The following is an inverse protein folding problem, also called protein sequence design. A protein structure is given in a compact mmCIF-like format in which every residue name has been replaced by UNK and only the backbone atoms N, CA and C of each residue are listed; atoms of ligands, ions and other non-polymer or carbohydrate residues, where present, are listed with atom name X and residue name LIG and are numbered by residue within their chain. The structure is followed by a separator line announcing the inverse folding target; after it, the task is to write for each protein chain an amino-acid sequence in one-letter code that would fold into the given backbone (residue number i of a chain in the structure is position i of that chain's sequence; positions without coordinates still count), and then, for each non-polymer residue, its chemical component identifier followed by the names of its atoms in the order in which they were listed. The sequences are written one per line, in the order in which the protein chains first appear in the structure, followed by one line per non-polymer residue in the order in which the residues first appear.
data_IF_437501381686
#
_entry.id   IF_437501381686
#
_cell.length_a   1.000
_cell.length_b   1.000
_cell.length_c   1.000
_cell.angle_alpha   90.00
_cell.angle_beta   90.00
_cell.angle_gamma   90.00
#
_symmetry.space_group_name_H-M   'P 1'
#
loop_
_entity.id
_entity.type
_entity.pdbx_description
1 polymer ?
#
# COMPACT_ATOMS: atom_id res chain seq x y z
N UNK A 1 14.39 -29.59 -18.35
CA UNK A 1 15.25 -28.79 -18.11
C UNK A 1 14.22 -27.60 -17.48
N UNK A 2 14.43 -27.80 -16.32
CA UNK A 2 13.23 -26.29 -15.88
C UNK A 2 13.84 -24.92 -16.64
N UNK A 3 13.30 -24.13 -17.12
CA UNK A 3 13.06 -22.89 -17.79
C UNK A 3 14.48 -21.93 -17.46
N UNK A 4 14.92 -21.82 -16.28
CA UNK A 4 16.29 -21.01 -15.60
C UNK A 4 17.37 -22.04 -15.59
N UNK A 5 17.49 -23.13 -16.03
CA UNK A 5 18.61 -24.37 -15.77
C UNK A 5 19.89 -23.36 -16.30
N UNK A 6 19.96 -22.52 -17.63
CA UNK A 6 20.79 -22.54 -18.54
C UNK A 6 21.07 -21.08 -17.86
N UNK A 7 20.93 -20.19 -17.24
CA UNK A 7 21.10 -19.28 -16.52
C UNK A 7 21.89 -18.84 -15.29
N UNK A 8 22.91 -19.14 -14.81
CA UNK A 8 23.44 -19.50 -13.79
C UNK A 8 23.66 -18.22 -12.58
N UNK A 9 24.12 -17.36 -13.75
CA UNK A 9 23.90 -15.96 -13.06
C UNK A 9 22.74 -15.53 -12.38
N UNK A 10 21.39 -15.57 -13.01
CA UNK A 10 20.27 -15.42 -12.65
C UNK A 10 20.06 -16.32 -11.77
N UNK A 11 20.15 -17.88 -11.14
CA UNK A 11 20.19 -18.46 -10.48
C UNK A 11 20.83 -17.83 -9.03
N UNK A 12 21.90 -18.02 -9.14
CA UNK A 12 22.97 -16.59 -7.95
C UNK A 12 22.36 -15.87 -7.44
N UNK A 13 21.61 -15.02 -8.39
CA UNK A 13 21.03 -13.86 -7.98
C UNK A 13 19.64 -13.96 -7.40
N UNK A 14 18.65 -14.91 -7.86
CA UNK A 14 17.92 -15.54 -7.20
C UNK A 14 17.53 -16.05 -5.91
N UNK A 15 19.19 -16.77 -6.08
CA UNK A 15 19.47 -17.19 -4.08
C UNK A 15 19.68 -16.21 -3.35
N UNK A 16 20.25 -15.29 -3.87
CA UNK A 16 20.96 -14.05 -2.67
C UNK A 16 19.94 -13.16 -2.36
N UNK A 17 18.80 -13.28 -3.11
CA UNK A 17 17.13 -12.27 -3.20
C UNK A 17 16.66 -13.39 -2.03
N UNK A 18 16.91 -14.57 -2.19
CA UNK A 18 16.01 -15.45 -1.07
C UNK A 18 16.47 -15.59 0.26
N UNK A 19 17.65 -15.15 -0.25
CA UNK A 19 18.43 -15.42 1.25
C UNK A 19 18.40 -14.11 2.01
N UNK A 20 17.76 -12.98 1.86
CA UNK A 20 17.44 -12.33 2.35
C UNK A 20 16.04 -12.28 3.29
N UNK A 21 15.74 -13.65 3.17
CA UNK A 21 14.54 -14.17 4.45
C UNK A 21 12.97 -13.26 4.82
N UNK A 22 12.57 -13.64 5.34
CA UNK A 22 11.34 -12.70 5.93
C UNK A 22 10.84 -11.85 7.30
N UNK A 23 12.50 -12.12 7.60
CA UNK A 23 12.45 -11.19 8.83
C UNK A 23 11.65 -12.14 10.46
N UNK A 24 11.63 -11.76 11.08
CA UNK A 24 10.70 -12.53 12.40
C UNK A 24 9.21 -12.04 12.53
N UNK A 25 8.30 -12.83 12.59
CA UNK A 25 6.85 -12.64 12.12
C UNK A 25 6.23 -13.60 13.61
N UNK A 26 5.15 -12.53 14.19
CA UNK A 26 4.75 -13.30 14.68
C UNK A 26 3.09 -12.84 14.40
N UNK A 27 2.35 -14.09 14.64
CA UNK A 27 0.75 -14.69 14.26
C UNK A 27 0.03 -13.39 14.91
N UNK A 28 -1.04 -13.30 14.40
CA UNK A 28 -2.19 -11.84 14.72
C UNK A 28 -3.01 -12.66 14.00
N UNK A 29 -4.43 -12.81 14.53
CA UNK A 29 -5.96 -13.13 13.94
C UNK A 29 -6.02 -11.77 13.14
N UNK A 30 -7.19 -11.78 12.36
CA UNK A 30 -7.73 -10.98 11.71
C UNK A 30 -8.70 -10.29 12.47
N UNK A 31 -9.24 -10.63 13.76
CA UNK A 31 -9.66 -9.56 14.49
C UNK A 31 -9.30 -9.37 15.31
N UNK A 32 -7.93 -9.40 15.64
CA UNK A 32 -6.57 -8.67 16.69
C UNK A 32 -6.56 -7.36 15.54
N UNK A 33 -5.98 -7.79 14.44
CA UNK A 33 -5.91 -7.04 13.49
C UNK A 33 -6.99 -5.38 13.10
N UNK A 34 -7.97 -5.90 13.21
CA UNK A 34 -9.44 -4.96 13.27
C UNK A 34 -9.36 -3.85 14.97
N UNK A 35 -8.99 -4.99 15.84
CA UNK A 35 -9.17 -4.22 17.30
C UNK A 35 -7.87 -3.10 17.48
N UNK A 36 -6.73 -3.67 16.72
CA UNK A 36 -5.79 -2.14 16.91
C UNK A 36 -6.20 -1.18 15.63
N UNK A 37 -6.96 -1.44 14.98
CA UNK A 37 -6.98 -0.52 13.55
C UNK A 37 -7.99 0.05 14.29
N UNK A 38 -9.20 0.17 14.90
CA UNK A 38 -10.42 0.57 15.49
C UNK A 38 -9.90 1.47 17.04
N UNK A 39 -9.42 1.04 17.91
CA UNK A 39 -8.44 1.49 19.09
C UNK A 39 -7.64 2.29 18.46
N UNK A 40 -6.53 2.53 17.53
CA UNK A 40 -5.24 3.26 17.09
C UNK A 40 -6.37 4.62 16.58
N UNK A 41 -5.13 5.58 16.64
CA UNK A 41 -5.73 6.70 15.66
C UNK A 41 -4.72 6.82 14.85
N UNK A 42 -5.05 7.33 13.58
CA UNK A 42 -4.42 7.34 12.14
C UNK A 42 -3.05 8.46 12.41
N UNK A 43 -1.83 7.90 12.06
CA UNK A 43 -1.12 9.29 11.70
C UNK A 43 -1.21 10.34 10.43
N UNK A 44 -1.88 10.04 9.64
CA UNK A 44 -2.40 10.69 8.26
C UNK A 44 -2.57 12.21 8.98
N UNK A 45 -1.50 13.42 8.42
CA UNK A 45 -1.74 14.66 8.44
C UNK A 45 -2.70 14.92 7.22
N UNK A 46 -2.93 16.20 7.00
CA UNK A 46 -3.56 16.45 5.93
C UNK A 46 -2.06 17.64 5.10
N UNK A 47 -2.20 17.25 3.79
CA UNK A 47 -0.97 17.67 3.56
C UNK A 47 -1.67 18.48 2.25
N UNK A 48 -1.54 19.43 1.82
CA UNK A 48 -1.67 20.02 0.18
C UNK A 48 -0.48 20.07 -0.28
N UNK A 49 -0.37 19.54 -1.90
CA UNK A 49 0.57 19.28 -2.45
C UNK A 49 0.19 20.86 -3.76
N UNK A 50 0.84 21.47 -3.88
CA UNK A 50 0.90 22.67 -4.84
C UNK A 50 0.82 22.51 -6.17
N UNK A 51 1.69 20.92 -6.74
CA UNK A 51 1.78 20.46 -7.78
C UNK A 51 1.07 19.30 -8.13
N UNK A 52 -0.40 18.95 -7.22
CA UNK A 52 -1.40 18.62 -7.76
C UNK A 52 -1.76 18.54 -9.20
N UNK A 53 -1.56 17.66 -10.42
CA UNK A 53 -1.57 17.78 -11.43
C UNK A 53 -2.90 18.01 -11.93
N UNK A 54 -3.71 18.02 -11.07
CA UNK A 54 -5.46 17.97 -11.07
C UNK A 54 -6.03 18.87 -10.23
N UNK A 55 -5.24 19.52 -9.40
CA UNK A 55 -5.84 20.67 -8.39
C UNK A 55 -6.33 19.86 -7.25
N UNK A 56 -6.15 18.71 -6.97
CA UNK A 56 -7.11 17.83 -5.76
C UNK A 56 -6.18 18.50 -4.73
N UNK A 57 -7.31 18.91 -3.39
CA UNK A 57 -6.76 19.06 -2.27
C UNK A 57 -7.70 17.89 -1.00
N UNK A 58 -6.81 18.58 0.34
CA UNK A 58 -7.40 17.93 1.14
C UNK A 58 -9.06 18.04 1.60
N UNK A 59 -9.57 17.05 2.14
CA UNK A 59 -11.30 17.12 2.62
C UNK A 59 -12.04 16.66 1.02
N UNK A 60 -11.68 16.63 -0.14
CA UNK A 60 -11.92 16.12 -0.96
C UNK A 60 -12.14 15.00 -0.77
N UNK A 61 -13.98 14.45 -1.08
CA UNK A 61 -14.37 13.29 -1.51
C UNK A 61 -14.03 12.67 -2.83
N UNK A 62 -12.65 11.39 -3.17
CA UNK A 62 -12.68 11.35 -3.74
C UNK A 62 -12.86 9.41 -3.87
N UNK A 63 -11.97 8.87 -5.04
CA UNK A 63 -12.15 7.29 -5.18
C UNK A 63 -11.12 7.15 -6.14
N UNK A 64 -10.30 6.27 -5.54
CA UNK A 64 -8.97 5.31 -5.65
C UNK A 64 -9.49 4.02 -6.15
N UNK A 65 -8.90 3.68 -7.79
CA UNK A 65 -9.08 2.83 -7.92
C UNK A 65 -7.97 1.93 -8.90
N UNK A 66 -7.33 0.84 -8.85
CA UNK A 66 -6.71 0.54 -9.42
C UNK A 66 -6.85 0.55 -11.10
N UNK A 67 -5.59 0.62 -11.93
CA UNK A 67 -6.04 0.61 -13.24
C UNK A 67 -5.17 -0.44 -14.16
N UNK A 68 -4.73 -1.75 -13.25
CA UNK A 68 -4.46 -3.11 -13.68
C UNK A 68 -5.18 -3.99 -13.39
N UNK A 69 -5.49 -4.38 -12.28
CA UNK A 69 -6.35 -5.61 -11.64
C UNK A 69 -6.99 -5.53 -10.35
N UNK A 70 -7.93 -6.25 -9.96
CA UNK A 70 -8.72 -5.72 -8.83
C UNK A 70 -8.88 -4.34 -8.83
N UNK A 71 -9.91 -4.33 -9.57
CA UNK A 71 -10.35 -3.11 -9.69
C UNK A 71 -11.58 -2.42 -8.95
N UNK A 72 -11.52 -2.79 -7.49
CA UNK A 72 -12.26 -2.52 -6.27
C UNK A 72 -11.97 -1.04 -5.95
N UNK A 73 -12.93 0.19 -6.36
CA UNK A 73 -12.95 0.89 -6.10
C UNK A 73 -12.57 1.55 -4.19
N UNK A 74 -12.02 2.27 -4.02
CA UNK A 74 -12.25 2.77 -2.59
C UNK A 74 -12.31 4.42 -2.29
N UNK A 75 -13.20 4.44 -1.54
CA UNK A 75 -13.89 5.54 -1.63
C UNK A 75 -13.69 6.29 -0.09
N UNK A 76 -13.08 7.63 -0.72
CA UNK A 76 -13.14 8.31 0.76
C UNK A 76 -12.66 10.05 0.44
N UNK A 77 -12.40 10.43 1.88
CA UNK A 77 -11.42 11.91 1.97
C UNK A 77 -10.85 11.85 1.35
N UNK A 78 -9.80 12.86 1.10
CA UNK A 78 -8.54 13.03 0.35
C UNK A 78 -7.72 13.90 1.76
N UNK A 79 -6.75 13.12 2.43
CA UNK A 79 -6.04 13.57 3.50
C UNK A 79 -4.80 14.24 2.77
N UNK A 80 -4.14 13.53 1.75
CA UNK A 80 -2.84 13.88 1.49
C UNK A 80 -2.36 13.46 -0.67
N UNK A 81 -1.93 14.46 -0.86
CA UNK A 81 -1.34 13.72 -2.55
C UNK A 81 -0.13 14.10 -2.28
N UNK A 82 0.60 13.01 -3.14
CA UNK A 82 2.40 13.82 -3.76
C UNK A 82 2.02 12.39 -4.69
N UNK A 83 3.68 12.61 -5.10
CA UNK A 83 4.31 11.99 -6.02
C UNK A 83 4.37 10.50 -6.14
N UNK A 84 4.23 9.84 -4.80
CA UNK A 84 4.18 8.69 -4.72
C UNK A 84 3.37 8.21 -3.69
N UNK A 85 2.17 8.71 -3.56
CA UNK A 85 1.07 8.02 -2.49
C UNK A 85 -0.12 8.84 -2.66
N UNK A 86 -0.96 8.52 -2.46
CA UNK A 86 -2.62 9.20 -2.39
C UNK A 86 -3.06 8.59 -0.98
N UNK A 87 -3.04 9.58 0.05
CA UNK A 87 -3.85 9.14 1.38
C UNK A 87 -5.32 9.49 1.52
N UNK A 88 -6.23 8.52 1.89
CA UNK A 88 -7.51 8.70 2.00
C UNK A 88 -8.30 7.91 3.46
N UNK A 89 -9.16 9.09 4.52
CA UNK A 89 -9.37 8.79 5.36
C UNK A 89 -11.22 7.95 4.89
N UNK A 90 -11.24 6.96 5.54
CA UNK A 90 -12.60 6.54 5.53
C UNK A 90 -13.16 5.99 6.87
N UNK A 91 -14.13 6.16 7.37
CA UNK A 91 -14.76 5.03 8.40
C UNK A 91 -16.02 3.85 7.84
N UNK A 92 -15.00 2.75 9.02
CA UNK A 92 -16.26 1.35 8.90
C UNK A 92 -16.64 1.20 9.99
N UNK A 93 -17.38 0.32 10.02
CA UNK A 93 -17.76 -0.45 11.11
C UNK A 93 -17.37 -1.44 11.23
#
# INVERSE_FOLDING_TARGET
MAPLDGFPRLLNWAERIAAIGHGSRSQMSAQQALDVARDATSIARATVDPQDPIGRKPGQTVTVTPDDTGRDPVIGELVASGVHQIVIRRSDR
#
